data_IF_763746101645
#
_entry.id   IF_763746101645
#
_cell.length_a   1.000
_cell.length_b   1.000
_cell.length_c   1.000
_cell.angle_alpha   90.00
_cell.angle_beta   90.00
_cell.angle_gamma   90.00
#
_symmetry.space_group_name_H-M   'P 1'
#
loop_
_entity.id
_entity.type
_entity.pdbx_description
1 polymer ?
#
# COMPACT_ATOMS: atom_id res chain seq x y z
N UNK A 1 -5.12 -17.26 31.40
CA UNK A 1 -4.53 -16.84 30.17
C UNK A 1 -4.38 -17.48 28.43
N UNK A 2 -5.09 -17.10 27.54
CA UNK A 2 -5.11 -18.27 26.41
C UNK A 2 -4.36 -17.72 25.17
N UNK A 3 -2.47 -17.65 26.14
CA UNK A 3 -1.85 -17.65 24.77
C UNK A 3 -1.18 -18.63 23.68
N UNK A 4 -1.89 -18.73 22.36
CA UNK A 4 -1.43 -18.67 21.27
C UNK A 4 0.24 -18.48 20.94
N UNK A 5 0.82 -19.56 20.27
CA UNK A 5 2.66 -19.58 20.10
C UNK A 5 2.74 -19.40 18.13
N UNK A 6 2.96 -18.65 18.12
CA UNK A 6 3.18 -18.56 16.76
C UNK A 6 4.78 -18.36 16.24
N UNK A 7 5.51 -19.20 15.57
CA UNK A 7 6.43 -19.17 15.03
C UNK A 7 7.11 -18.76 13.84
N UNK A 8 8.04 -18.00 13.46
CA UNK A 8 8.27 -17.49 12.08
C UNK A 8 9.85 -17.72 11.84
N UNK A 9 10.64 -18.24 10.60
CA UNK A 9 12.03 -17.23 10.59
C UNK A 9 11.71 -16.33 9.48
N UNK A 10 12.71 -15.91 9.95
CA UNK A 10 12.91 -14.31 9.65
C UNK A 10 14.55 -14.36 9.26
N UNK A 11 14.38 -13.02 8.35
CA UNK A 11 16.18 -12.64 7.99
C UNK A 11 16.88 -11.92 9.11
N UNK A 12 18.20 -12.13 9.46
CA UNK A 12 18.83 -11.64 10.49
C UNK A 12 18.66 -10.50 10.95
N UNK A 13 18.60 -9.24 9.42
CA UNK A 13 18.71 -7.91 9.83
C UNK A 13 17.27 -7.81 10.22
N UNK A 14 16.16 -8.28 9.91
CA UNK A 14 14.78 -7.81 10.89
C UNK A 14 14.74 -8.34 12.29
N UNK A 15 15.58 -9.74 12.35
CA UNK A 15 15.41 -9.93 14.21
C UNK A 15 16.86 -8.60 14.46
N UNK A 16 17.59 -8.66 14.12
CA UNK A 16 18.67 -7.47 14.75
C UNK A 16 17.47 -5.94 14.90
N UNK A 17 17.33 -5.61 13.78
CA UNK A 17 16.04 -4.52 14.09
C UNK A 17 14.45 -4.81 14.96
N UNK A 18 14.66 -5.84 15.16
CA UNK A 18 13.88 -5.81 16.34
C UNK A 18 14.41 -5.80 18.04
N UNK A 19 15.42 -6.52 18.16
CA UNK A 19 16.42 -6.13 19.20
C UNK A 19 16.26 -4.93 19.42
N UNK A 20 16.99 -3.85 18.45
CA UNK A 20 17.51 -2.55 18.55
C UNK A 20 15.83 -1.91 19.25
N UNK A 21 14.66 -2.50 18.37
CA UNK A 21 13.59 -1.46 19.30
C UNK A 21 13.23 -1.68 20.64
N UNK A 22 13.55 -3.28 21.05
CA UNK A 22 12.90 -3.79 22.12
C UNK A 22 13.92 -2.87 23.16
N UNK A 23 15.61 -2.62 22.99
CA UNK A 23 16.52 -1.60 23.95
C UNK A 23 16.10 -0.80 23.84
N UNK A 24 15.35 0.16 22.65
CA UNK A 24 14.92 1.66 22.98
C UNK A 24 13.59 1.58 23.59
N UNK A 25 12.54 0.37 23.91
CA UNK A 25 11.89 0.48 24.91
C UNK A 25 12.39 0.05 26.29
N UNK A 26 13.14 -0.60 26.44
CA UNK A 26 13.79 -0.64 27.62
C UNK A 26 14.18 0.74 28.10
N UNK A 27 15.05 1.51 27.61
CA UNK A 27 15.97 2.60 27.24
C UNK A 27 14.72 3.82 27.99
N UNK A 28 13.91 4.05 27.28
CA UNK A 28 12.80 4.80 27.60
C UNK A 28 11.73 4.57 29.03
N UNK A 29 11.80 3.23 29.31
CA UNK A 29 10.73 2.82 30.57
C UNK A 29 11.62 2.25 31.36
N UNK A 30 12.18 2.67 32.24
CA UNK A 30 13.57 2.33 33.37
C UNK A 30 12.37 1.49 34.24
N UNK A 31 13.13 0.18 34.76
CA UNK A 31 12.09 -0.40 36.11
C UNK A 31 11.19 -1.36 35.25
N UNK A 32 10.46 -1.55 33.79
CA UNK A 32 10.02 -2.51 33.12
C UNK A 32 10.78 -3.29 32.61
N UNK A 33 10.55 -4.57 32.67
CA UNK A 33 11.34 -5.76 31.97
C UNK A 33 11.05 -5.50 30.25
N UNK A 34 11.21 -5.89 29.28
CA UNK A 34 10.94 -5.18 28.06
C UNK A 34 11.67 -6.58 26.92
N UNK A 35 11.18 -7.86 26.73
CA UNK A 35 11.46 -8.78 25.69
C UNK A 35 10.96 -8.69 24.54
N UNK A 36 12.03 -9.39 23.81
CA UNK A 36 11.48 -9.72 22.16
C UNK A 36 9.99 -9.58 22.23
N UNK A 37 9.39 -10.11 22.47
CA UNK A 37 8.29 -10.59 22.36
C UNK A 37 7.07 -9.32 22.79
N UNK A 38 6.97 -8.60 23.44
CA UNK A 38 6.69 -7.91 24.01
C UNK A 38 7.11 -6.40 23.02
N UNK A 39 8.60 -6.20 22.38
CA UNK A 39 8.79 -5.33 21.03
C UNK A 39 7.80 -6.06 20.07
N UNK A 40 7.74 -7.18 19.74
CA UNK A 40 6.77 -7.55 18.57
C UNK A 40 5.48 -7.49 18.44
N UNK A 41 4.96 -7.67 19.91
CA UNK A 41 3.43 -7.38 19.92
C UNK A 41 3.34 -6.35 19.48
N UNK A 42 3.77 -4.99 20.32
CA UNK A 42 3.33 -3.90 20.02
C UNK A 42 3.52 -3.42 18.57
N UNK A 43 4.50 -4.00 17.71
CA UNK A 43 4.69 -3.56 16.62
C UNK A 43 3.65 -4.20 15.50
N UNK A 44 3.08 -5.69 16.13
CA UNK A 44 2.41 -5.73 15.33
C UNK A 44 1.40 -5.60 15.39
N UNK A 45 0.89 -5.03 16.51
CA UNK A 45 -0.30 -4.09 16.81
C UNK A 45 -0.31 -2.88 16.28
N UNK A 46 0.33 -2.47 16.31
CA UNK A 46 0.44 -1.15 15.40
C UNK A 46 0.34 -1.26 13.87
N UNK A 47 0.94 -2.45 13.50
CA UNK A 47 1.08 -2.61 11.88
C UNK A 47 -0.47 -3.15 11.33
N UNK A 48 -1.08 -3.94 12.73
CA UNK A 48 -2.60 -4.48 12.34
C UNK A 48 -3.94 -3.03 12.20
N UNK A 49 -3.18 -1.84 12.86
CA UNK A 49 -3.72 -0.74 13.41
C UNK A 49 -3.58 -0.12 11.82
N UNK A 50 -3.07 0.03 11.35
CA UNK A 50 -2.27 0.91 10.36
C UNK A 50 -2.61 0.45 9.16
N UNK A 51 -2.96 -1.03 8.88
CA UNK A 51 -3.66 -2.22 7.36
C UNK A 51 -4.83 -1.67 7.57
N UNK A 52 -6.11 -1.93 9.13
CA UNK A 52 -7.16 -1.95 8.98
C UNK A 52 -7.06 -0.37 8.88
N UNK A 53 -6.99 0.24 9.33
CA UNK A 53 -7.26 2.35 8.81
C UNK A 53 -7.27 1.94 7.30
N UNK A 54 -6.29 1.37 7.07
CA UNK A 54 -6.63 1.31 5.39
C UNK A 54 -7.27 0.70 4.59
N UNK A 55 -7.56 -0.62 5.25
CA UNK A 55 -8.58 -1.15 4.92
C UNK A 55 -9.90 -1.37 4.87
N UNK A 56 -9.98 -0.21 6.02
CA UNK A 56 -11.65 -0.08 6.57
C UNK A 56 -11.94 1.18 5.48
N UNK A 57 -12.12 1.54 4.40
CA UNK A 57 -13.10 1.83 3.60
C UNK A 57 -13.05 1.03 2.50
N UNK A 58 -13.94 0.21 1.71
CA UNK A 58 -14.63 -0.60 0.73
C UNK A 58 -13.26 -1.30 -0.20
N UNK A 59 -13.54 -1.77 -0.99
CA UNK A 59 -12.22 -2.62 -2.10
C UNK A 59 -12.52 -1.78 -3.12
N UNK A 60 -12.50 -0.41 -2.75
CA UNK A 60 -12.58 1.27 -3.38
C UNK A 60 -11.46 2.00 -2.96
N UNK A 61 -10.20 2.01 -4.58
CA UNK A 61 -9.40 3.30 -4.06
C UNK A 61 -10.09 4.75 -4.30
N UNK A 62 -9.83 5.39 -3.28
CA UNK A 62 -10.40 6.75 -3.27
C UNK A 62 -8.41 7.24 -3.91
N UNK A 63 -8.62 7.46 -5.40
CA UNK A 63 -7.58 8.50 -6.18
C UNK A 63 -7.65 9.82 -4.81
N UNK A 64 -6.60 10.68 -4.97
CA UNK A 64 -6.87 12.36 -4.88
C UNK A 64 -7.33 12.65 -5.22
N UNK A 65 -8.06 13.93 -5.05
CA UNK A 65 -9.00 14.36 -5.99
C UNK A 65 -7.89 15.44 -6.23
N UNK A 66 -7.89 16.06 -7.17
CA UNK A 66 -7.19 16.72 -8.33
C UNK A 66 -7.43 17.85 -7.42
N UNK A 67 -7.07 18.40 -6.76
CA UNK A 67 -6.92 20.40 -6.25
C UNK A 67 -7.52 21.05 -6.79
N UNK A 68 -8.93 21.24 -7.36
CA UNK A 68 -8.78 22.07 -8.46
C UNK A 68 -8.19 23.67 -8.69
N UNK A 69 -7.77 23.46 -9.87
CA UNK A 69 -6.42 24.49 -10.18
C UNK A 69 -7.08 24.33 -12.00
N UNK A 70 -8.17 25.05 -12.46
CA UNK A 70 -8.53 25.45 -13.75
C UNK A 70 -7.20 25.58 -14.66
N UNK A 71 -7.33 24.66 -15.66
CA UNK A 71 -6.73 25.13 -16.86
C UNK A 71 -7.66 24.52 -17.98
N UNK A 72 -8.42 25.45 -18.60
CA UNK A 72 -9.21 25.51 -19.90
C UNK A 72 -8.33 24.70 -20.76
N UNK A 73 -8.25 23.64 -21.14
CA UNK A 73 -7.73 22.60 -22.40
C UNK A 73 -9.06 22.86 -23.46
N UNK A 74 -9.26 23.25 -24.56
CA UNK A 74 -10.30 23.22 -25.40
C UNK A 74 -10.17 21.44 -25.68
N UNK A 75 -11.67 20.92 -26.13
CA UNK A 75 -11.69 19.91 -26.35
C UNK A 75 -10.76 20.22 -27.69
N UNK A 76 -10.34 18.88 -28.09
CA UNK A 76 -9.85 18.81 -29.47
C UNK A 76 -11.03 18.86 -30.11
N UNK A 77 -11.35 19.51 -31.13
CA UNK A 77 -12.36 19.50 -32.42
C UNK A 77 -12.24 18.60 -32.91
N UNK A 78 -13.27 18.04 -33.27
CA UNK A 78 -13.47 16.60 -34.01
C UNK A 78 -13.68 17.25 -35.84
N UNK A 79 -12.05 16.96 -36.30
CA UNK A 79 -11.35 17.33 -37.75
C UNK A 79 -12.04 16.11 -38.05
N UNK A 80 -12.92 15.94 -39.03
CA UNK A 80 -13.50 15.41 -40.45
C UNK A 80 -13.72 13.74 -40.63
N UNK A 81 -14.61 13.90 -40.59
CA UNK A 81 -15.41 12.87 -41.46
C UNK A 81 -15.39 13.26 -42.86
N UNK A 82 -14.34 12.62 -43.62
CA UNK A 82 -14.65 12.63 -44.96
C UNK A 82 -14.70 11.56 -45.52
N UNK A 83 -15.31 10.67 -46.08
CA UNK A 83 -15.18 9.47 -47.25
C UNK A 83 -13.72 9.41 -48.08
N UNK A 84 -13.71 8.31 -48.15
CA UNK A 84 -12.71 7.60 -49.00
C UNK A 84 -13.22 6.39 -49.33
N UNK A 85 -13.67 6.10 -50.34
CA UNK A 85 -14.83 4.38 -50.48
C UNK A 85 -13.43 3.12 -50.71
N UNK A 86 -14.34 1.97 -50.90
CA UNK A 86 -13.46 0.68 -50.70
C UNK A 86 -12.91 0.54 -52.04
N UNK A 87 -11.17 0.59 -52.05
CA UNK A 87 -10.38 0.01 -53.17
C UNK A 87 -9.90 -1.03 -52.92
N UNK A 88 -10.11 -2.11 -53.31
CA UNK A 88 -9.40 -3.55 -52.72
C UNK A 88 -9.96 -5.18 -53.19
N UNK A 89 -10.82 -4.59 -54.37
CA UNK A 89 -11.31 -6.28 -54.79
C UNK A 89 -11.06 -6.32 -56.24
N UNK A 90 -9.90 -7.06 -56.87
CA UNK A 90 -9.71 -7.69 -57.91
C UNK A 90 -8.59 -8.76 -57.45
N UNK A 91 -8.61 -10.05 -57.13
CA UNK A 91 -7.98 -10.49 -58.19
C UNK A 91 -8.61 -12.43 -58.39
N UNK A 92 -9.37 -12.26 -59.00
CA UNK A 92 -10.06 -13.99 -59.95
C UNK A 92 -9.66 -13.57 -61.48
N UNK A 93 -9.40 -14.64 -62.15
CA UNK A 93 -8.96 -16.35 -61.65
C UNK A 93 -7.99 -16.91 -61.72
#
# INVERSE_FOLDING_TARGET
MNDKQVAFRLPTELVERLDRHAERLRQKNPGIRVSRADAVRLLLWKALELVDKEWNEDGEIELPEAAGGDRNIDPPQSLGRNDMGPVGARRDP
#
